data_IF_604915775831
#
_entry.id   IF_604915775831
#
_cell.length_a   1.000
_cell.length_b   1.000
_cell.length_c   1.000
_cell.angle_alpha   90.00
_cell.angle_beta   90.00
_cell.angle_gamma   90.00
#
_symmetry.space_group_name_H-M   'P 1'
#
loop_
_entity.id
_entity.type
_entity.pdbx_description
1 polymer ?
#
# COMPACT_ATOMS: atom_id res chain seq x y z
N UNK A 1 81.59 -8.25 15.76
CA UNK A 1 80.44 -7.55 15.07
C UNK A 1 79.18 -8.38 14.71
N UNK A 2 78.40 -8.65 15.50
CA UNK A 2 77.22 -8.93 15.02
C UNK A 2 76.27 -8.18 15.00
N UNK A 3 75.64 -9.00 13.57
CA UNK A 3 74.74 -8.10 12.86
C UNK A 3 72.78 -8.88 13.24
N UNK A 4 72.55 -8.64 13.97
CA UNK A 4 70.96 -8.87 14.30
C UNK A 4 70.11 -8.25 13.54
N UNK A 5 69.03 -9.45 12.80
CA UNK A 5 68.21 -9.04 11.77
C UNK A 5 67.30 -9.05 12.63
N UNK A 6 66.35 -7.78 12.41
CA UNK A 6 64.60 -7.80 12.69
C UNK A 6 64.12 -8.43 11.95
N UNK A 7 63.08 -9.38 12.36
CA UNK A 7 62.12 -9.76 11.63
C UNK A 7 60.78 -9.07 12.27
N UNK A 8 60.28 -8.56 11.23
CA UNK A 8 58.67 -7.37 11.13
C UNK A 8 57.59 -8.82 11.02
N UNK A 9 56.76 -9.13 11.75
CA UNK A 9 55.82 -9.67 11.84
C UNK A 9 54.66 -8.75 11.17
N UNK A 10 54.23 -9.16 10.06
CA UNK A 10 53.23 -8.60 9.22
C UNK A 10 51.86 -9.25 9.67
N UNK A 11 50.96 -8.02 10.39
CA UNK A 11 49.48 -9.13 10.66
C UNK A 11 48.67 -9.15 9.56
N UNK A 12 48.37 -10.41 9.35
CA UNK A 12 47.19 -10.49 8.12
C UNK A 12 45.76 -10.25 8.58
N UNK A 13 45.39 -8.70 8.34
CA UNK A 13 44.44 -8.24 8.80
C UNK A 13 43.04 -9.36 7.71
N UNK A 14 42.48 -10.62 8.67
CA UNK A 14 41.25 -11.57 8.18
C UNK A 14 39.74 -10.35 7.92
N UNK A 15 39.77 -9.65 6.59
CA UNK A 15 38.62 -8.79 6.12
C UNK A 15 37.74 -9.72 6.03
N UNK A 16 37.20 -10.31 7.21
CA UNK A 16 35.63 -10.58 7.00
C UNK A 16 34.21 -9.59 6.56
N UNK A 17 34.55 -9.97 5.02
CA UNK A 17 33.35 -9.79 4.62
C UNK A 17 31.93 -10.17 4.85
N UNK A 18 31.59 -8.70 6.17
CA UNK A 18 29.82 -9.21 6.29
C UNK A 18 29.32 -8.87 5.32
N UNK A 19 28.52 -10.02 4.49
CA UNK A 19 27.23 -10.01 3.86
C UNK A 19 25.76 -10.05 4.54
N UNK A 20 25.98 -8.90 4.65
CA UNK A 20 24.37 -8.56 5.17
C UNK A 20 23.78 -8.98 4.45
N UNK A 21 23.11 -10.05 4.74
CA UNK A 21 22.04 -11.23 4.21
C UNK A 21 20.46 -9.36 4.31
N UNK A 22 20.14 -9.09 3.78
CA UNK A 22 18.96 -8.23 3.72
C UNK A 22 17.74 -9.44 4.25
N UNK A 23 17.50 -9.84 5.48
CA UNK A 23 16.22 -10.80 5.89
C UNK A 23 14.81 -9.79 4.64
N UNK A 24 14.26 -10.85 4.26
CA UNK A 24 13.25 -10.41 3.05
C UNK A 24 12.24 -9.88 3.90
N UNK A 25 11.27 -8.99 3.70
CA UNK A 25 10.05 -8.16 4.68
C UNK A 25 8.79 -9.47 4.53
N UNK A 26 8.41 -10.05 5.68
CA UNK A 26 7.69 -11.05 5.61
C UNK A 26 6.07 -10.31 5.70
N UNK A 27 5.93 -9.07 5.27
CA UNK A 27 4.48 -8.75 4.73
C UNK A 27 4.34 -8.52 3.24
N UNK A 28 5.31 -8.90 2.78
CA UNK A 28 5.70 -8.56 1.00
C UNK A 28 5.61 -10.32 1.13
N UNK A 29 4.38 -10.63 -0.10
CA UNK A 29 4.32 -11.63 -0.85
C UNK A 29 3.67 -11.47 -2.34
N UNK A 30 4.03 -11.18 -2.48
CA UNK A 30 3.90 -10.95 -4.50
C UNK A 30 5.10 -11.46 -5.55
N UNK A 31 4.05 -12.31 -6.20
CA UNK A 31 4.87 -12.90 -7.36
C UNK A 31 4.74 -12.41 -8.94
N UNK A 32 5.11 -12.77 -9.84
CA UNK A 32 4.73 -11.96 -11.10
C UNK A 32 4.48 -13.17 -11.93
N UNK A 33 3.02 -13.95 -12.62
CA UNK A 33 2.77 -14.56 -13.42
C UNK A 33 3.05 -14.93 -14.85
N UNK A 34 2.72 -15.63 -15.61
CA UNK A 34 3.40 -16.17 -17.39
C UNK A 34 2.78 -15.07 -17.99
N UNK A 35 1.41 -14.36 -17.55
CA UNK A 35 1.45 -12.93 -18.16
C UNK A 35 1.87 -11.99 -17.91
N UNK A 36 2.63 -11.75 -17.22
CA UNK A 36 3.48 -10.55 -16.57
C UNK A 36 2.12 -10.13 -15.57
N UNK A 37 1.29 -10.10 -14.86
CA UNK A 37 0.48 -9.96 -13.94
C UNK A 37 0.89 -10.00 -12.65
N UNK A 38 1.21 -9.11 -11.76
CA UNK A 38 1.75 -9.76 -10.40
C UNK A 38 0.25 -10.35 -9.10
N UNK A 39 0.65 -11.17 -8.61
CA UNK A 39 -0.14 -11.76 -7.55
C UNK A 39 0.08 -11.97 -6.04
N UNK A 40 -0.68 -11.42 -5.23
CA UNK A 40 -0.26 -11.04 -4.08
C UNK A 40 -1.29 -12.54 -3.16
N UNK A 41 -0.16 -12.77 -1.99
CA UNK A 41 -1.04 -13.96 -1.17
C UNK A 41 -1.96 -12.87 -0.11
N UNK A 42 -2.50 -13.34 0.39
CA UNK A 42 -4.53 -13.53 1.37
C UNK A 42 -4.10 -14.35 2.41
N UNK A 43 -5.22 -13.56 3.71
CA UNK A 43 -4.71 -12.43 4.14
C UNK A 43 -3.67 -12.09 4.38
N UNK A 44 -3.51 -11.06 4.85
CA UNK A 44 -2.12 -10.56 5.64
C UNK A 44 -2.87 -9.60 6.92
N UNK A 45 -3.83 -9.16 6.87
CA UNK A 45 -4.89 -8.37 8.20
C UNK A 45 -6.13 -9.07 7.27
N UNK A 46 -6.87 -9.44 8.56
CA UNK A 46 -9.00 -9.40 8.72
C UNK A 46 -8.77 -10.30 9.73
N UNK A 47 -10.39 -10.53 9.71
CA UNK A 47 -11.40 -10.09 9.03
C UNK A 47 -12.06 -8.83 9.96
N UNK A 48 -11.91 -8.06 9.37
CA UNK A 48 -13.07 -6.82 9.54
C UNK A 48 -14.39 -6.50 9.19
N UNK A 49 -15.01 -6.10 10.44
CA UNK A 49 -16.62 -5.58 9.26
C UNK A 49 -17.09 -4.91 8.87
N UNK A 50 -16.03 -3.46 8.32
CA UNK A 50 -16.28 -2.43 7.88
C UNK A 50 -14.76 -1.81 7.16
N UNK A 51 -14.69 -1.01 6.04
CA UNK A 51 -13.75 -0.51 5.28
C UNK A 51 -13.00 0.65 5.88
N UNK A 52 -13.59 0.80 7.00
CA UNK A 52 -13.33 2.04 8.30
C UNK A 52 -12.07 1.38 9.06
N UNK A 53 -12.85 0.25 9.63
CA UNK A 53 -11.87 -0.87 9.93
C UNK A 53 -10.55 -1.17 9.96
N UNK A 54 -11.19 -1.70 8.67
CA UNK A 54 -9.95 -2.17 7.50
C UNK A 54 -8.61 -1.12 7.51
N UNK A 55 -9.65 0.12 6.92
CA UNK A 55 -8.27 1.32 6.90
C UNK A 55 -7.71 1.82 7.65
N UNK A 56 -8.37 2.01 8.96
CA UNK A 56 -7.37 2.39 10.11
C UNK A 56 -6.13 1.29 10.43
N UNK A 57 -6.29 0.05 10.56
CA UNK A 57 -5.60 -1.05 10.32
C UNK A 57 -4.79 -1.58 9.02
N UNK A 58 -4.85 -0.88 8.25
CA UNK A 58 -3.98 -1.42 6.90
C UNK A 58 -3.04 -0.02 7.27
N UNK A 59 -3.35 1.38 7.35
CA UNK A 59 -2.89 2.10 7.39
C UNK A 59 -1.71 1.76 8.50
N UNK A 60 -1.70 1.37 9.52
CA UNK A 60 -0.78 1.27 10.47
C UNK A 60 0.24 0.21 9.69
N UNK A 61 -0.42 -1.17 9.50
CA UNK A 61 0.91 -1.84 8.65
C UNK A 61 1.30 -1.65 7.77
N UNK A 62 1.12 -0.39 6.79
CA UNK A 62 1.64 -0.54 5.93
C UNK A 62 2.55 0.82 5.78
N UNK A 63 2.40 1.85 6.13
CA UNK A 63 3.00 2.80 6.87
C UNK A 63 4.46 2.58 7.74
N UNK A 64 4.26 1.40 8.43
CA UNK A 64 5.41 0.84 9.34
C UNK A 64 6.21 0.27 8.55
N UNK A 65 6.11 -0.63 7.01
CA UNK A 65 7.00 -0.94 6.89
C UNK A 65 8.52 -0.20 6.64
N UNK A 66 9.40 -1.22 5.86
CA UNK A 66 10.91 -0.20 5.65
C UNK A 66 10.55 0.78 5.09
N UNK A 67 11.24 2.00 5.33
CA UNK A 67 10.69 3.23 4.21
C UNK A 67 9.68 3.47 3.71
N UNK A 68 8.57 2.88 4.15
CA UNK A 68 7.31 3.40 3.86
C UNK A 68 6.87 4.72 4.62
N UNK A 69 8.20 5.69 5.33
CA UNK A 69 7.51 6.65 5.98
C UNK A 69 8.91 7.63 6.09
N UNK A 70 9.91 6.77 5.19
CA UNK A 70 10.82 8.16 4.77
C UNK A 70 11.01 9.38 3.50
N UNK A 71 9.76 9.93 3.65
CA UNK A 71 9.77 10.92 3.02
C UNK A 71 9.88 11.08 1.23
N UNK A 72 11.06 12.50 1.08
CA UNK A 72 11.20 11.87 -0.72
C UNK A 72 12.12 10.46 -1.02
N UNK A 73 12.84 9.82 0.13
CA UNK A 73 13.00 9.00 -0.06
C UNK A 73 12.73 6.76 -0.02
N UNK A 74 11.58 7.62 0.39
CA UNK A 74 10.38 6.23 1.37
C UNK A 74 10.07 5.38 0.09
N UNK A 75 9.54 4.40 0.31
CA UNK A 75 9.06 3.40 -0.51
C UNK A 75 7.59 3.26 -0.77
N UNK A 76 6.79 2.52 -1.57
CA UNK A 76 5.54 2.27 -2.06
C UNK A 76 5.71 1.00 -1.36
N UNK A 77 4.38 0.90 -0.90
CA UNK A 77 4.40 -0.76 -0.98
C UNK A 77 2.41 -0.66 -1.23
N UNK A 78 2.38 -1.50 -2.40
CA UNK A 78 0.60 -1.69 -2.86
C UNK A 78 0.34 -2.78 -2.31
N UNK A 79 -1.32 -3.38 -1.98
CA UNK A 79 -2.24 -4.33 -1.55
C UNK A 79 -3.45 -4.73 -2.32
N UNK A 80 -3.60 -5.41 -1.86
CA UNK A 80 -5.23 -5.34 -2.56
C UNK A 80 -6.39 -5.54 -1.31
N UNK A 81 -7.32 -4.92 -1.99
CA UNK A 81 -8.44 -4.74 -0.52
C UNK A 81 -9.41 -5.61 -0.97
N UNK A 82 -9.77 -6.50 -0.25
CA UNK A 82 -10.87 -7.29 -0.79
C UNK A 82 -12.26 -7.89 0.45
N UNK A 83 -13.14 -8.36 0.25
CA UNK A 83 -14.58 -8.89 0.62
C UNK A 83 -14.73 -10.53 0.95
N UNK A 84 -14.42 -10.80 1.63
CA UNK A 84 -15.08 -12.49 1.89
C UNK A 84 -16.58 -12.08 2.11
N UNK A 85 -17.29 -12.56 1.11
CA UNK A 85 -18.91 -13.11 1.44
C UNK A 85 -19.63 -14.02 2.22
N UNK A 86 -18.62 -15.17 2.38
CA UNK A 86 -18.64 -16.10 3.65
C UNK A 86 -18.67 -16.34 5.04
N UNK A 87 -17.52 -14.94 5.80
CA UNK A 87 -17.41 -14.23 6.56
C UNK A 87 -18.03 -12.80 6.59
N UNK A 88 -18.78 -12.47 5.41
CA UNK A 88 -19.04 -11.31 5.87
C UNK A 88 -18.17 -9.84 6.18
N UNK A 89 -16.98 -10.15 5.93
CA UNK A 89 -15.79 -9.15 6.08
C UNK A 89 -14.69 -8.86 5.05
N UNK A 90 -14.34 -7.72 5.93
CA UNK A 90 -12.73 -6.80 4.71
C UNK A 90 -11.77 -7.41 5.22
N UNK A 91 -10.91 -7.83 4.16
CA UNK A 91 -9.25 -7.94 4.35
C UNK A 91 -8.08 -7.40 3.55
N UNK A 92 -7.30 -7.64 4.09
CA UNK A 92 -5.94 -6.72 3.53
C UNK A 92 -4.80 -7.91 3.27
N UNK A 93 -4.25 -7.90 1.39
CA UNK A 93 -3.74 -8.78 0.69
C UNK A 93 -2.54 -8.53 1.69
N UNK A 94 -0.97 -9.32 1.60
CA UNK A 94 0.07 -8.89 1.61
C UNK A 94 0.85 -8.22 0.90
N UNK A 95 1.90 -7.55 0.90
CA UNK A 95 1.72 -6.23 0.31
C UNK A 95 2.75 -6.50 -0.89
N UNK A 96 3.32 -5.93 -2.03
CA UNK A 96 4.15 -6.02 -3.07
C UNK A 96 4.20 -4.57 -2.81
N UNK A 97 5.94 -4.24 -3.32
CA UNK A 97 6.90 -3.46 -3.22
C UNK A 97 7.70 -3.16 -4.39
N UNK A 98 7.13 -4.06 -5.54
CA UNK A 98 7.70 -4.21 -6.96
C UNK A 98 7.55 -2.81 -7.48
N UNK A 99 8.75 -2.28 -8.25
CA UNK A 99 8.46 -0.80 -8.54
C UNK A 99 8.77 0.58 -7.15
N UNK A 100 8.38 -0.11 -5.80
CA UNK A 100 8.34 0.91 -5.02
C UNK A 100 9.20 1.59 -4.63
N UNK A 101 11.08 1.48 -4.82
CA UNK A 101 11.77 2.33 -5.04
C UNK A 101 12.10 3.66 -6.09
N UNK A 102 11.31 3.67 -7.13
CA UNK A 102 11.30 4.58 -7.28
C UNK A 102 11.74 5.67 -7.38
N UNK A 103 12.94 6.20 -7.76
CA UNK A 103 13.59 7.80 -7.07
C UNK A 103 12.51 8.89 -8.20
N UNK A 104 12.50 9.56 -7.51
CA UNK A 104 11.70 11.26 -7.68
C UNK A 104 10.33 10.81 -6.91
N UNK A 105 9.65 12.21 -7.26
CA UNK A 105 7.98 12.69 -6.92
C UNK A 105 7.19 11.22 -7.60
N UNK A 106 7.43 10.88 -8.57
CA UNK A 106 6.54 9.54 -9.55
C UNK A 106 6.26 8.03 -9.05
N UNK A 107 6.91 7.77 -7.44
CA UNK A 107 7.12 6.61 -7.08
C UNK A 107 5.52 6.37 -7.14
N UNK A 108 5.64 4.69 -7.55
CA UNK A 108 4.58 3.91 -7.80
C UNK A 108 4.74 2.50 -7.37
N UNK A 109 3.89 2.06 -6.39
CA UNK A 109 4.37 0.72 -6.70
C UNK A 109 3.50 -0.15 -7.70
N UNK A 110 3.90 -0.96 -8.59
CA UNK A 110 3.13 -1.79 -9.48
C UNK A 110 1.66 -2.49 -9.18
N UNK A 111 0.79 -2.56 -9.05
CA UNK A 111 -0.44 -3.15 -8.26
C UNK A 111 -0.56 -4.04 -8.61
N UNK A 112 -0.92 -4.89 -7.97
CA UNK A 112 -1.07 -6.28 -7.94
C UNK A 112 -2.73 -6.35 -8.67
N UNK A 113 -3.07 -7.69 -9.47
CA UNK A 113 -4.21 -7.68 -9.79
C UNK A 113 -5.32 -8.76 -9.73
N UNK A 114 -4.04 -9.76 -8.89
CA UNK A 114 -4.64 -10.78 -8.17
C UNK A 114 -4.61 -11.18 -7.04
N UNK A 115 -5.30 -12.18 -6.37
CA UNK A 115 -5.34 -12.53 -5.18
C UNK A 115 -4.85 -13.83 -5.30
N UNK A 116 -4.00 -14.60 -4.57
CA UNK A 116 -3.98 -15.78 -4.06
C UNK A 116 -4.20 -16.27 -2.38
N UNK A 117 -5.57 -16.43 -2.02
CA UNK A 117 -6.45 -16.62 -0.82
C UNK A 117 -6.83 -17.92 -1.09
N UNK A 118 -6.86 -18.85 -0.76
CA UNK A 118 -6.90 -20.42 -0.65
C UNK A 118 -8.14 -20.85 0.19
N UNK A 119 -8.26 -19.72 1.52
CA UNK A 119 -9.69 -19.52 2.28
C UNK A 119 -10.82 -18.59 1.80
N UNK A 120 -10.49 -17.79 0.97
CA UNK A 120 -11.57 -17.42 0.63
C UNK A 120 -12.06 -17.01 -0.97
N UNK A 121 -11.98 -18.57 -1.21
CA UNK A 121 -12.06 -18.72 -2.68
C UNK A 121 -13.32 -17.88 -3.04
N UNK A 122 -14.57 -17.12 -2.22
CA UNK A 122 -15.25 -15.99 -2.78
C UNK A 122 -14.76 -14.61 -2.77
N UNK A 123 -13.46 -14.82 -2.59
CA UNK A 123 -13.20 -13.30 -2.38
C UNK A 123 -13.48 -12.62 -3.61
N UNK A 124 -13.97 -10.83 -3.51
CA UNK A 124 -14.41 -10.03 -3.90
C UNK A 124 -13.55 -8.98 -3.99
N UNK A 125 -12.83 -8.75 -4.96
CA UNK A 125 -11.09 -7.47 -4.92
C UNK A 125 -12.05 -6.03 -4.76
N UNK A 126 -12.15 -5.55 -4.13
CA UNK A 126 -12.52 -4.27 -3.70
C UNK A 126 -11.94 -3.16 -4.22
N UNK A 127 -10.85 -2.98 -4.37
CA UNK A 127 -9.71 -2.28 -5.17
C UNK A 127 -8.43 -2.26 -4.50
N UNK A 128 -7.78 -1.27 -3.97
CA UNK A 128 -6.02 -1.04 -3.99
C UNK A 128 -6.17 -0.65 -2.80
N UNK A 129 -4.79 -0.88 -2.15
CA UNK A 129 -4.27 0.18 -0.53
C UNK A 129 -2.78 0.44 -1.71
N UNK A 130 -2.62 1.69 -1.10
CA UNK A 130 -1.01 2.28 -1.51
C UNK A 130 -0.44 3.40 -0.38
N UNK A 131 0.68 3.08 0.23
CA UNK A 131 1.14 4.40 0.67
C UNK A 131 1.75 5.47 0.19
N UNK A 132 1.58 6.78 0.20
CA UNK A 132 2.58 7.73 -0.04
C UNK A 132 3.54 7.90 1.31
N UNK A 133 4.98 8.43 0.86
CA UNK A 133 6.19 8.52 2.10
C UNK A 133 6.03 9.63 2.03
N UNK A 134 5.95 10.62 1.64
CA UNK A 134 5.83 12.12 1.55
C UNK A 134 4.93 13.05 1.45
N UNK A 135 3.69 12.74 1.32
CA UNK A 135 2.70 13.72 1.24
C UNK A 135 1.16 12.63 1.67
N UNK A 136 0.42 13.69 1.76
CA UNK A 136 -0.76 12.76 1.97
C UNK A 136 -2.50 12.95 0.99
N UNK A 137 -1.71 13.13 -0.45
CA UNK A 137 -2.68 13.52 -1.40
C UNK A 137 -2.48 12.18 -2.51
N UNK A 138 -3.46 12.11 -3.24
CA UNK A 138 -3.83 11.00 -4.25
C UNK A 138 -2.69 11.89 -5.34
N UNK A 139 -2.20 11.38 -5.93
CA UNK A 139 -1.42 11.74 -7.49
C UNK A 139 -2.68 11.91 -8.41
N UNK A 140 -2.52 12.62 -9.41
CA UNK A 140 -3.60 12.68 -10.76
C UNK A 140 -3.65 10.86 -11.42
N UNK A 141 -2.13 10.14 -11.09
CA UNK A 141 -2.18 9.03 -12.00
C UNK A 141 -3.26 7.98 -10.67
N UNK A 142 -3.28 8.50 -9.46
CA UNK A 142 -4.47 7.45 -8.80
C UNK A 142 -5.53 8.05 -8.76
N UNK A 143 -6.05 8.74 -9.30
CA UNK A 143 -7.40 9.32 -9.55
C UNK A 143 -7.57 9.04 -10.94
N UNK A 144 -6.41 9.06 -11.84
CA UNK A 144 -7.05 9.36 -13.48
C UNK A 144 -7.73 8.19 -14.23
N UNK A 145 -8.29 8.26 -15.07
CA UNK A 145 -9.20 6.83 -15.76
C UNK A 145 -8.15 5.84 -16.22
N UNK A 146 -6.65 5.74 -16.21
CA UNK A 146 -6.63 4.77 -16.83
C UNK A 146 -6.37 3.93 -15.63
N UNK A 147 -6.35 4.45 -14.30
CA UNK A 147 -6.32 3.54 -13.48
C UNK A 147 -7.80 3.28 -12.91
N UNK A 148 -9.02 3.46 -13.46
CA UNK A 148 -10.16 3.26 -12.64
C UNK A 148 -10.51 1.47 -12.99
N UNK A 149 -11.32 0.98 -11.93
CA UNK A 149 -11.56 0.21 -11.85
C UNK A 149 -12.81 -0.05 -12.21
N UNK A 150 -12.80 -1.39 -13.33
CA UNK A 150 -14.22 -1.44 -13.76
C UNK A 150 -15.00 -2.68 -13.34
N UNK A 151 -16.01 -3.21 -13.24
CA UNK A 151 -16.97 -2.20 -12.70
C UNK A 151 -16.60 -1.67 -11.35
N UNK A 152 -17.42 -0.62 -11.33
CA UNK A 152 -16.58 0.28 -9.91
C UNK A 152 -18.17 -0.27 -8.69
N UNK A 153 -18.94 -0.69 -8.90
CA UNK A 153 -19.97 -1.76 -8.56
C UNK A 153 -19.57 -2.95 -8.25
N UNK A 154 -20.13 -3.75 -7.19
CA UNK A 154 -20.19 -4.86 -7.37
C UNK A 154 -21.11 -5.60 -6.73
N UNK A 155 -22.53 -6.22 -6.64
CA UNK A 155 -23.50 -7.34 -5.73
C UNK A 155 -22.73 -8.71 -5.26
N UNK A 156 -22.28 -8.50 -4.19
CA UNK A 156 -22.46 -9.73 -3.62
C UNK A 156 -23.50 -10.61 -3.78
N UNK A 157 -22.84 -11.69 -4.76
CA UNK A 157 -24.52 -12.76 -4.63
C UNK A 157 -24.88 -13.44 -3.16
N UNK A 158 -23.94 -14.02 -1.95
CA UNK A 158 -23.99 -14.63 -1.19
C UNK A 158 -25.41 -13.47 -0.08
N UNK A 159 -24.67 -12.36 0.16
CA UNK A 159 -25.27 -11.06 1.09
C UNK A 159 -26.02 -10.62 0.33
N UNK A 160 -25.78 -10.30 -0.93
CA UNK A 160 -26.66 -9.35 -1.32
C UNK A 160 -25.95 -7.28 -0.93
N UNK A 161 -25.29 -7.61 -0.35
CA UNK A 161 -24.36 -6.23 -0.37
C UNK A 161 -24.10 -5.77 -2.01
N UNK A 162 -24.23 -4.68 -2.26
CA UNK A 162 -23.71 -3.63 -3.12
C UNK A 162 -22.03 -3.33 -2.73
N UNK A 163 -21.12 -3.76 -3.28
CA UNK A 163 -19.99 -3.37 -2.86
C UNK A 163 -19.46 -2.65 -3.70
N UNK A 164 -18.61 -1.78 -3.24
CA UNK A 164 -18.26 -0.61 -3.80
C UNK A 164 -16.69 -0.40 -4.17
N UNK A 165 -16.00 -0.28 -5.14
CA UNK A 165 -14.62 -0.24 -5.33
C UNK A 165 -13.73 1.26 -4.89
N UNK A 166 -12.99 1.17 -4.89
CA UNK A 166 -12.11 2.08 -3.99
C UNK A 166 -10.68 2.18 -4.09
N UNK A 167 -9.88 3.23 -4.23
CA UNK A 167 -8.76 3.26 -3.95
C UNK A 167 -8.43 3.62 -2.03
N UNK A 168 -7.34 3.10 -1.53
CA UNK A 168 -7.19 3.61 -0.41
C UNK A 168 -5.77 4.09 -0.56
N UNK A 169 -5.37 5.49 0.52
CA UNK A 169 -4.33 5.79 0.36
C UNK A 169 -3.72 5.65 1.51
N UNK A 170 -2.80 5.78 1.93
CA UNK A 170 -2.02 5.75 3.61
C UNK A 170 -0.87 6.42 3.30
N UNK A 171 -0.47 7.92 5.05
CA UNK A 171 0.03 8.51 4.84
C UNK A 171 0.74 8.28 6.79
N UNK A 172 2.08 8.48 7.17
CA UNK A 172 2.59 8.44 8.24
C UNK A 172 2.68 9.70 8.61
N UNK A 173 2.33 11.05 9.24
CA UNK A 173 2.68 12.19 10.32
C UNK A 173 3.98 11.58 10.80
N UNK A 174 4.58 13.04 10.87
CA UNK A 174 5.66 13.32 11.57
C UNK A 174 5.75 12.84 13.25
N UNK A 175 4.69 13.29 13.52
CA UNK A 175 3.88 13.29 14.58
C UNK A 175 3.69 11.56 15.39
N UNK A 176 3.76 10.64 13.95
CA UNK A 176 3.49 9.54 14.07
C UNK A 176 2.06 9.13 13.78
N UNK A 177 1.30 9.99 13.93
CA UNK A 177 -0.26 9.34 13.17
C UNK A 177 -0.45 8.89 12.32
N UNK A 178 -1.11 7.87 12.21
CA UNK A 178 -1.35 7.34 10.75
C UNK A 178 -3.13 8.23 10.11
N UNK A 179 -2.68 8.54 8.94
CA UNK A 179 -4.13 9.00 7.99
C UNK A 179 -4.10 7.87 6.38
N UNK A 180 -5.67 7.85 6.83
CA UNK A 180 -6.36 7.57 5.30
C UNK A 180 -7.23 8.35 4.70
N UNK A 181 -6.89 7.82 3.47
CA UNK A 181 -7.77 8.42 2.74
C UNK A 181 -8.34 7.59 1.62
N UNK A 182 -9.44 7.50 1.19
CA UNK A 182 -10.61 7.38 0.42
C UNK A 182 -10.96 7.56 -1.35
N UNK A 183 -10.55 7.25 -2.75
CA UNK A 183 -10.95 7.57 -3.87
C UNK A 183 -12.04 6.42 -4.07
N UNK A 184 -13.62 7.25 -4.08
CA UNK A 184 -14.35 6.19 -4.72
C UNK A 184 -14.47 6.00 -5.96
N UNK A 185 -14.16 4.73 -6.40
CA UNK A 185 -14.16 5.08 -8.12
C UNK A 185 -15.75 5.75 -8.79
N UNK A 186 -16.72 4.77 -8.31
CA UNK A 186 -17.88 4.56 -8.68
C UNK A 186 -18.53 6.39 -8.63
N UNK A 187 -18.32 7.40 -7.34
CA UNK A 187 -19.06 8.14 -7.42
C UNK A 187 -17.99 9.97 -7.91
N UNK A 188 -16.54 8.96 -7.64
CA UNK A 188 -15.68 9.82 -8.11
C UNK A 188 -15.25 10.70 -6.83
N UNK A 189 -15.67 10.42 -5.65
CA UNK A 189 -15.49 10.98 -4.43
C UNK A 189 -14.33 11.13 -3.41
N UNK A 190 -13.53 11.50 -2.93
CA UNK A 190 -12.34 11.86 -2.24
C UNK A 190 -13.15 11.88 -0.48
N UNK A 191 -12.51 11.27 0.25
CA UNK A 191 -13.11 11.33 1.56
C UNK A 191 -11.73 10.77 2.46
N UNK A 192 -11.64 11.46 3.54
CA UNK A 192 -10.43 11.02 4.93
C UNK A 192 -11.32 10.49 6.06
N UNK A 193 -10.33 9.23 6.68
CA UNK A 193 -10.94 8.88 7.46
C UNK A 193 -10.65 10.10 9.03
N UNK A 194 -11.44 10.48 9.34
CA UNK A 194 -11.92 11.05 10.56
C UNK A 194 -12.79 10.72 11.55
N UNK A 195 -12.12 10.08 13.04
CA UNK A 195 -12.89 9.57 13.81
C UNK A 195 -13.36 8.28 13.62
N UNK A 196 -13.08 7.83 12.92
CA UNK A 196 -13.51 6.35 12.47
C UNK A 196 -14.90 6.16 11.29
N UNK A 197 -15.20 7.63 10.75
CA UNK A 197 -16.28 7.64 9.99
C UNK A 197 -15.02 8.15 8.14
N UNK A 198 -15.57 8.11 7.18
CA UNK A 198 -15.36 8.83 5.86
C UNK A 198 -16.01 10.17 6.10
N UNK A 199 -15.16 10.99 5.90
CA UNK A 199 -15.81 12.64 5.87
C UNK A 199 -15.41 12.76 4.52
N UNK A 200 -16.22 13.29 3.61
CA UNK A 200 -16.15 13.46 2.38
C UNK A 200 -14.78 15.45 1.81
N UNK A 201 -14.35 14.85 0.93
CA UNK A 201 -13.19 16.18 0.99
C UNK A 201 -13.30 16.90 0.18
N UNK A 202 -13.55 16.47 -1.44
CA UNK A 202 -13.75 16.78 -2.18
C UNK A 202 -14.06 15.38 -3.76
N UNK A 203 -14.28 15.74 -4.57
CA UNK A 203 -14.73 15.01 -6.10
C UNK A 203 -13.43 15.63 -7.15
N UNK A 204 -13.41 14.25 -7.87
CA UNK A 204 -12.35 14.33 -9.09
C UNK A 204 -13.15 14.79 -10.15
N UNK A 205 -12.98 16.17 -10.68
CA UNK A 205 -13.88 16.45 -12.08
C UNK A 205 -13.36 16.48 -13.20
N UNK A 206 -12.30 15.50 -13.92
CA UNK A 206 -11.95 14.98 -14.95
C UNK A 206 -10.98 13.63 -14.94
N UNK A 207 -11.64 13.44 -16.17
CA UNK A 207 -10.30 12.16 -16.51
C UNK A 207 -8.84 12.00 -15.88
N UNK A 208 -8.30 13.18 -16.13
CA UNK A 208 -7.15 13.16 -15.49
C UNK A 208 -6.85 13.05 -14.38
N UNK A 209 -7.55 13.13 -13.39
CA UNK A 209 -7.51 12.90 -12.11
C UNK A 209 -7.26 13.81 -11.51
N UNK A 210 -7.81 15.12 -11.85
CA UNK A 210 -7.53 16.63 -11.23
C UNK A 210 -9.13 16.78 -9.80
N UNK A 211 -8.60 17.33 -9.10
CA UNK A 211 -9.38 16.84 -7.59
C UNK A 211 -10.14 18.45 -7.26
N UNK A 212 -11.15 18.38 -7.04
CA UNK A 212 -11.55 19.64 -6.59
C UNK A 212 -12.39 19.21 -5.13
N UNK A 213 -11.44 20.49 -3.96
CA UNK A 213 -12.01 20.19 -2.87
C UNK A 213 -13.29 20.43 -2.64
N UNK A 214 -13.97 20.36 -1.68
CA UNK A 214 -15.20 20.95 -1.15
C UNK A 214 -14.68 22.10 -0.28
N UNK A 215 -15.80 23.45 -0.03
CA UNK A 215 -15.75 24.39 1.17
C UNK A 215 -14.91 24.18 2.53
N UNK A 216 -14.15 24.85 2.98
CA UNK A 216 -13.93 24.52 3.89
C UNK A 216 -13.11 22.96 4.38
N UNK A 217 -12.95 22.15 3.42
CA UNK A 217 -12.08 21.03 3.31
C UNK A 217 -10.86 21.29 2.79
N UNK A 218 -9.79 19.95 3.48
CA UNK A 218 -8.53 20.09 3.67
C UNK A 218 -8.03 18.63 3.65
N UNK A 219 -6.74 18.16 3.03
CA UNK A 219 -6.02 16.70 3.75
C UNK A 219 -5.63 16.49 4.67
N UNK A 220 -5.75 17.80 5.40
CA UNK A 220 -5.62 18.15 7.33
C UNK A 220 -6.31 17.35 7.93
N UNK A 221 -5.68 16.95 8.98
CA UNK A 221 -7.42 17.03 10.06
C UNK A 221 -8.38 18.17 10.39
#
# INVERSE_FOLDING_TARGET
MGIQRSHWAVPWAWAALMVACSTPNPDVRVRELPDGQLQVSGPLAGPFPTVEELAGNACEIMTRQPGASSGDYGMEYCALVYYSGAEDAYYLSHLSDVQGTSVGRTKSCLVPTKLDDPRHLDAVILGRGHNHPHNRRFSQKDMGRDREWVPSRIADSRTGKVLRRHLLLFYREKAGECRAYKFDYADREVAALRGGVWVPIGSVSDDQGNIELYEGQDWTP
#
